data_IF_122561589487
#
_entry.id   IF_122561589487
#
_cell.length_a   1.000
_cell.length_b   1.000
_cell.length_c   1.000
_cell.angle_alpha   90.00
_cell.angle_beta   90.00
_cell.angle_gamma   90.00
#
_symmetry.space_group_name_H-M   'P 1'
#
loop_
_entity.id
_entity.type
_entity.pdbx_description
1 polymer ?
#
# COMPACT_ATOMS: atom_id res chain seq x y z
N UNK A 1 15.31 -10.82 -8.67
CA UNK A 1 14.85 -11.64 -7.60
C UNK A 1 13.48 -12.52 -8.69
N UNK A 2 12.97 -13.35 -8.06
CA UNK A 2 11.58 -14.03 -9.40
C UNK A 2 9.98 -13.12 -8.19
N UNK A 3 10.63 -12.23 -7.68
CA UNK A 3 9.55 -11.54 -6.93
C UNK A 3 7.84 -11.73 -7.40
N UNK A 4 7.75 -11.37 -8.67
CA UNK A 4 6.51 -10.75 -9.55
C UNK A 4 7.24 -11.35 -10.71
N UNK A 5 6.31 -12.43 -11.66
CA UNK A 5 4.85 -12.23 -11.51
C UNK A 5 4.40 -13.12 -9.87
N UNK A 6 3.65 -13.30 -9.20
CA UNK A 6 3.34 -13.84 -8.41
C UNK A 6 2.51 -15.41 -8.75
N UNK A 7 2.55 -16.25 -8.01
CA UNK A 7 2.16 -17.54 -8.79
C UNK A 7 0.65 -17.97 -8.77
N UNK A 8 0.53 -19.19 -8.82
CA UNK A 8 -1.10 -19.48 -9.09
C UNK A 8 -1.28 -20.03 -7.65
N UNK A 9 -0.37 -20.37 -6.79
CA UNK A 9 -0.60 -20.63 -5.70
C UNK A 9 -0.13 -19.87 -4.31
N UNK A 10 -0.13 -18.86 -4.59
CA UNK A 10 0.43 -17.75 -4.14
C UNK A 10 -0.73 -16.90 -3.86
N UNK A 11 -2.10 -17.12 -2.94
CA UNK A 11 -3.27 -16.44 -3.26
C UNK A 11 -3.61 -16.40 -2.63
N UNK A 12 -3.25 -16.80 -0.76
CA UNK A 12 -3.91 -16.51 0.69
C UNK A 12 -2.48 -15.08 1.04
N UNK A 13 -3.14 -13.98 1.23
CA UNK A 13 -2.65 -12.86 1.32
C UNK A 13 -2.93 -11.95 2.37
N UNK A 14 -2.34 -10.72 3.22
CA UNK A 14 -2.81 -10.20 3.88
C UNK A 14 -2.14 -8.64 3.40
N UNK A 15 -3.02 -7.52 3.84
CA UNK A 15 -2.91 -6.08 3.09
C UNK A 15 -2.42 -5.07 4.36
N UNK A 16 -1.71 -4.46 4.40
CA UNK A 16 -1.33 -3.66 5.46
C UNK A 16 -1.59 -1.96 4.83
N UNK A 17 -0.96 -0.96 5.88
CA UNK A 17 -1.38 0.36 5.37
C UNK A 17 -3.01 1.09 4.80
N UNK A 18 -3.00 2.17 5.26
CA UNK A 18 -4.05 3.07 4.61
C UNK A 18 -4.30 2.72 3.30
N UNK A 19 -3.67 3.25 2.27
CA UNK A 19 -3.92 3.20 1.34
C UNK A 19 -4.07 1.61 0.62
N UNK A 20 -4.22 0.64 1.24
CA UNK A 20 -4.72 -0.75 1.29
C UNK A 20 -6.36 -0.76 1.07
N UNK A 21 -6.97 0.16 1.98
CA UNK A 21 -8.58 0.35 1.94
C UNK A 21 -8.98 1.92 1.22
N UNK A 22 -7.75 2.74 2.03
CA UNK A 22 -8.27 4.39 1.13
C UNK A 22 -6.71 4.66 0.25
N UNK A 23 -7.16 4.04 -0.56
CA UNK A 23 -5.93 5.17 -1.63
C UNK A 23 -6.52 6.20 -2.08
N UNK A 24 -5.07 6.92 -2.06
CA UNK A 24 -4.86 8.04 -3.07
C UNK A 24 -5.51 7.90 -4.71
N UNK A 25 -6.85 8.19 -4.99
CA UNK A 25 -7.02 7.65 -6.56
C UNK A 25 -6.63 8.67 -7.30
N UNK A 26 -6.84 10.01 -6.54
CA UNK A 26 -6.73 11.25 -7.38
C UNK A 26 -6.78 12.54 -6.70
N UNK A 27 -5.91 13.94 -7.38
CA UNK A 27 -6.06 14.93 -6.82
C UNK A 27 -7.63 15.32 -6.17
N UNK A 28 -7.65 16.04 -5.07
CA UNK A 28 -9.14 16.67 -5.25
C UNK A 28 -9.45 18.01 -5.60
N UNK A 29 -8.03 18.55 -6.17
CA UNK A 29 -8.05 19.78 -7.02
C UNK A 29 -8.65 19.51 -8.23
N UNK A 30 -8.99 21.23 -8.48
CA UNK A 30 -8.63 20.90 -10.16
C UNK A 30 -10.24 20.15 -11.44
N UNK A 31 -10.30 20.18 -12.55
CA UNK A 31 -11.32 19.04 -13.04
C UNK A 31 -11.72 17.48 -12.61
N UNK A 32 -10.96 17.18 -12.22
CA UNK A 32 -10.34 15.87 -11.54
C UNK A 32 -12.34 15.16 -10.69
N UNK A 33 -13.67 15.20 -11.15
CA UNK A 33 -14.50 14.77 -10.82
C UNK A 33 -14.38 13.30 -10.91
N UNK A 34 -14.76 12.75 -10.09
CA UNK A 34 -15.12 10.90 -10.37
C UNK A 34 -15.93 10.36 -9.50
N UNK A 35 -16.07 9.04 -10.34
CA UNK A 35 -17.78 8.30 -10.17
C UNK A 35 -17.00 7.22 -9.53
N UNK A 36 -17.83 7.16 -7.88
CA UNK A 36 -17.13 6.45 -6.96
C UNK A 36 -17.61 5.30 -7.14
N UNK A 37 -18.60 4.84 -7.86
CA UNK A 37 -19.39 3.61 -8.05
C UNK A 37 -18.13 2.65 -8.84
N UNK A 38 -16.88 3.40 -9.63
CA UNK A 38 -15.90 2.53 -10.53
C UNK A 38 -14.66 2.70 -9.83
N UNK A 39 -15.00 3.14 -8.62
CA UNK A 39 -13.62 2.70 -8.27
C UNK A 39 -12.82 1.55 -7.36
N UNK A 40 -11.72 1.40 -7.26
CA UNK A 40 -11.56 -0.17 -6.64
C UNK A 40 -10.32 0.23 -5.85
N UNK A 41 -10.38 -0.29 -4.62
CA UNK A 41 -9.36 -0.07 -3.63
C UNK A 41 -8.73 -1.27 -4.28
N UNK A 42 -7.49 -1.27 -3.62
CA UNK A 42 -6.27 -2.35 -3.38
C UNK A 42 -6.70 -3.76 -3.22
N UNK A 43 -7.53 -3.97 -2.22
CA UNK A 43 -8.15 -5.05 -1.52
C UNK A 43 -9.37 -5.28 -2.77
N UNK A 44 -10.10 -4.43 -2.91
CA UNK A 44 -10.91 -5.00 -4.05
C UNK A 44 -10.44 -5.82 -5.55
N UNK A 45 -9.74 -5.02 -5.90
CA UNK A 45 -8.76 -5.20 -6.95
C UNK A 45 -8.05 -6.79 -6.88
N UNK A 46 -7.52 -7.11 -5.81
CA UNK A 46 -7.35 -8.26 -5.26
C UNK A 46 -7.83 -9.23 -4.91
N UNK A 47 -9.24 -8.80 -4.50
CA UNK A 47 -10.35 -10.30 -4.66
C UNK A 47 -10.96 -10.11 -5.96
N UNK A 48 -11.36 -9.71 -6.79
CA UNK A 48 -11.43 -9.75 -8.33
C UNK A 48 -10.72 -10.34 -8.63
N UNK A 49 -9.36 -10.41 -8.74
CA UNK A 49 -8.10 -11.19 -9.46
C UNK A 49 -8.07 -12.68 -8.31
N UNK A 50 -9.22 -12.84 -7.79
CA UNK A 50 -9.08 -14.42 -7.38
C UNK A 50 -8.27 -14.44 -6.11
N UNK A 51 -7.79 -13.49 -5.27
CA UNK A 51 -6.87 -13.45 -3.60
C UNK A 51 -7.72 -13.68 -2.78
N UNK A 52 -7.69 -14.86 -1.91
CA UNK A 52 -7.92 -14.59 -0.68
C UNK A 52 -7.38 -13.90 0.47
N UNK A 53 -7.99 -12.45 0.78
CA UNK A 53 -7.58 -11.36 1.34
C UNK A 53 -7.85 -12.02 2.71
N UNK A 54 -6.83 -11.63 3.69
CA UNK A 54 -7.34 -11.95 5.05
C UNK A 54 -7.82 -10.81 5.52
N UNK A 55 -9.62 -11.57 6.07
CA UNK A 55 -10.22 -10.79 6.19
C UNK A 55 -10.60 -10.37 7.82
N UNK A 56 -9.83 -10.88 9.07
CA UNK A 56 -9.34 -10.81 9.77
C UNK A 56 -8.77 -9.45 9.99
N UNK A 57 -7.54 -8.89 9.13
CA UNK A 57 -7.05 -7.78 9.34
C UNK A 57 -7.42 -6.57 8.63
N UNK A 58 -8.92 -7.25 7.54
CA UNK A 58 -9.95 -6.00 7.34
C UNK A 58 -11.21 -5.54 7.89
N UNK A 59 -10.99 -6.59 9.24
CA UNK A 59 -12.07 -6.28 10.07
C UNK A 59 -11.32 -5.39 11.69
N UNK A 60 -9.99 -5.61 11.52
CA UNK A 60 -9.49 -4.53 12.70
C UNK A 60 -9.45 -3.86 12.20
N UNK A 61 -9.01 -3.48 10.49
CA UNK A 61 -8.88 -1.78 10.64
C UNK A 61 -10.58 -0.93 10.41
N UNK A 62 -11.73 -1.99 10.10
CA UNK A 62 -12.93 -1.65 10.51
C UNK A 62 -13.03 -0.66 11.42
N UNK A 63 -12.36 -2.00 12.53
CA UNK A 63 -13.05 -1.41 13.72
C UNK A 63 -11.73 -0.87 14.95
N UNK A 64 -10.86 -0.51 13.83
CA UNK A 64 -9.86 0.48 14.26
C UNK A 64 -10.41 2.00 14.74
N UNK A 65 -10.17 3.04 15.83
CA UNK A 65 -10.17 4.61 15.67
C UNK A 65 -9.61 5.30 14.41
N UNK A 66 -10.37 5.74 13.37
CA UNK A 66 -9.92 6.66 12.34
C UNK A 66 -8.58 7.30 12.55
N UNK A 67 -7.54 6.86 11.82
CA UNK A 67 -6.25 7.64 11.92
C UNK A 67 -5.98 9.50 11.61
N UNK A 68 -5.37 10.38 11.83
CA UNK A 68 -4.96 11.71 11.46
C UNK A 68 -5.45 12.14 10.46
N UNK A 69 -5.83 12.57 9.56
CA UNK A 69 -6.61 13.09 8.38
C UNK A 69 -4.91 12.60 7.64
N UNK A 70 -5.32 12.38 6.38
CA UNK A 70 -4.26 12.56 5.27
C UNK A 70 -4.52 13.90 4.88
N UNK A 71 -3.11 14.84 4.57
CA UNK A 71 -2.73 15.96 3.98
C UNK A 71 -1.39 16.04 3.29
N UNK A 72 -1.18 17.08 2.66
CA UNK A 72 0.01 17.58 2.52
C UNK A 72 1.24 17.33 3.36
N UNK A 73 0.81 17.51 4.71
CA UNK A 73 2.28 17.09 5.75
C UNK A 73 1.37 16.46 6.77
N UNK A 74 0.65 15.53 6.21
CA UNK A 74 0.30 14.16 7.19
C UNK A 74 0.08 13.17 6.37
N UNK A 75 0.67 12.17 6.30
CA UNK A 75 0.69 10.45 6.05
C UNK A 75 -0.92 10.41 6.60
N UNK A 76 -0.86 10.10 7.67
CA UNK A 76 -2.21 9.85 8.42
C UNK A 76 -2.76 8.07 8.28
N UNK A 77 -1.41 7.51 8.66
CA UNK A 77 -1.61 5.84 8.61
C UNK A 77 -1.90 5.73 9.97
N UNK A 78 -2.65 4.64 10.14
CA UNK A 78 -3.14 3.72 11.10
C UNK A 78 -2.12 3.55 12.22
N UNK A 79 -2.46 3.39 13.32
CA UNK A 79 -1.60 3.07 14.45
C UNK A 79 -1.51 1.29 14.21
N UNK A 80 0.11 0.55 14.27
CA UNK A 80 0.25 -0.66 13.99
C UNK A 80 0.15 -1.41 15.68
N UNK A 81 -0.62 -0.90 16.56
CA UNK A 81 -1.06 -1.23 17.37
C UNK A 81 -2.59 -2.56 17.65
N UNK A 82 -3.12 -1.85 16.40
CA UNK A 82 -4.16 -2.50 15.81
C UNK A 82 -3.87 -4.15 15.58
N UNK A 83 -2.67 -4.10 15.15
CA UNK A 83 -2.12 -5.73 14.48
C UNK A 83 -1.30 -6.83 15.61
N UNK A 84 -2.12 -6.96 16.85
CA UNK A 84 -2.07 -8.31 17.92
C UNK A 84 -2.83 -9.25 17.69
N UNK A 85 -2.41 -10.28 18.88
CA UNK A 85 -3.70 -11.46 19.10
C UNK A 85 -3.86 -11.60 17.83
N UNK A 86 -5.21 -12.34 17.95
CA UNK A 86 -5.76 -13.23 16.58
C UNK A 86 -5.76 -12.70 15.64
N UNK A 87 -4.99 -11.08 15.36
CA UNK A 87 -4.85 -10.83 14.07
C UNK A 87 -3.51 -11.08 13.59
N UNK A 88 -2.56 -10.92 14.39
CA UNK A 88 -1.10 -11.20 14.19
C UNK A 88 -1.29 -13.04 14.00
N UNK A 89 -1.79 -13.86 14.29
CA UNK A 89 -2.15 -15.19 14.43
C UNK A 89 -3.05 -15.07 13.06
N UNK A 90 -3.42 -15.02 12.23
CA UNK A 90 -4.39 -15.24 10.94
C UNK A 90 -3.04 -14.78 10.00
N UNK A 91 -2.12 -14.30 10.31
CA UNK A 91 -0.88 -13.95 9.36
C UNK A 91 -0.11 -15.56 8.71
N UNK A 92 0.05 -16.19 9.85
CA UNK A 92 0.21 -17.69 9.14
C UNK A 92 -0.98 -18.80 7.71
N UNK A 93 -2.36 -17.83 7.71
CA UNK A 93 -3.35 -18.47 7.36
C UNK A 93 -3.10 -18.11 5.62
N UNK A 94 -2.69 -16.68 6.11
CA UNK A 94 -2.80 -15.85 4.85
C UNK A 94 -1.36 -15.39 4.33
N UNK A 95 -0.21 -16.06 4.46
CA UNK A 95 1.18 -15.67 4.43
C UNK A 95 1.58 -15.91 3.54
N UNK A 96 1.32 -16.06 2.37
CA UNK A 96 1.86 -16.33 0.91
C UNK A 96 2.46 -14.73 0.91
N UNK A 97 1.76 -13.96 0.76
CA UNK A 97 2.30 -12.13 0.60
C UNK A 97 1.49 -11.34 1.39
N UNK A 98 2.52 -10.21 1.67
CA UNK A 98 2.03 -8.89 2.33
C UNK A 98 2.20 -7.99 1.41
N UNK A 99 0.71 -7.38 1.22
CA UNK A 99 0.74 -6.51 0.55
C UNK A 99 0.73 -5.32 1.27
N UNK A 100 2.02 -4.30 1.05
CA UNK A 100 1.79 -2.99 1.92
C UNK A 100 1.23 -1.80 1.12
N UNK A 101 0.73 -0.45 1.01
CA UNK A 101 0.05 0.25 -0.17
C UNK A 101 0.23 1.30 0.77
N UNK A 102 1.43 2.18 0.61
CA UNK A 102 2.53 3.50 1.20
C UNK A 102 1.50 4.39 0.11
N UNK A 103 0.90 5.65 0.84
CA UNK A 103 -0.05 6.43 -0.06
C UNK A 103 1.18 8.16 0.63
N UNK A 104 1.58 8.74 -0.58
CA UNK A 104 1.48 10.32 -0.36
C UNK A 104 0.48 10.94 -1.00
N UNK A 105 -0.32 11.98 -0.22
CA UNK A 105 -1.55 12.94 -0.88
C UNK A 105 -0.81 14.69 -1.30
N UNK A 106 -1.66 14.71 -2.50
CA UNK A 106 -1.11 16.24 -2.68
C UNK A 106 -2.17 16.85 -3.55
N UNK A 107 -2.31 17.72 -4.10
CA UNK A 107 -3.37 18.47 -4.52
C UNK A 107 -2.79 19.42 -5.67
N UNK A 108 -3.50 19.92 -6.89
CA UNK A 108 -3.29 21.11 -7.61
C UNK A 108 -2.84 22.49 -6.84
N UNK A 109 -2.09 23.33 -6.95
CA UNK A 109 -1.90 24.27 -5.93
C UNK A 109 -1.57 23.86 -4.47
N UNK A 110 -1.34 22.69 -4.14
CA UNK A 110 -0.53 22.24 -2.80
C UNK A 110 0.22 21.26 -2.69
N UNK A 111 1.25 21.10 -3.05
CA UNK A 111 2.61 20.33 -2.90
C UNK A 111 2.71 19.24 -1.57
N UNK A 112 3.43 17.96 -1.84
CA UNK A 112 3.39 18.12 -0.90
C UNK A 112 5.04 18.63 -0.13
N UNK A 113 4.29 18.89 1.00
CA UNK A 113 5.38 19.11 2.43
C UNK A 113 6.67 18.60 2.40
N UNK A 114 7.60 19.41 2.17
CA UNK A 114 9.08 18.77 2.75
C UNK A 114 9.24 17.85 3.90
N UNK A 115 8.52 18.44 5.22
CA UNK A 115 8.16 17.81 6.50
C UNK A 115 7.19 17.94 6.77
N UNK A 116 6.96 16.52 7.88
CA UNK A 116 5.24 17.13 8.35
C UNK A 116 5.45 18.10 9.34
N UNK A 117 4.41 18.00 10.17
CA UNK A 117 4.21 18.84 11.34
C UNK A 117 5.30 18.74 12.36
N UNK A 118 5.22 17.32 12.60
CA UNK A 118 6.34 16.81 13.36
C UNK A 118 8.28 17.26 13.16
N UNK A 119 8.41 17.76 12.00
CA UNK A 119 9.93 17.88 11.39
C UNK A 119 9.91 16.66 10.52
N UNK A 120 9.52 16.03 10.53
CA UNK A 120 9.60 14.66 9.68
C UNK A 120 9.62 14.51 7.83
N UNK A 121 10.32 13.79 7.23
CA UNK A 121 10.70 13.74 5.95
C UNK A 121 9.16 13.33 4.94
N UNK A 122 8.34 13.80 4.63
CA UNK A 122 7.67 13.23 4.17
C UNK A 122 7.19 12.30 2.59
N UNK A 123 8.67 12.07 2.28
CA UNK A 123 9.17 11.37 1.33
C UNK A 123 9.89 10.28 2.02
N UNK A 124 10.47 10.35 3.21
CA UNK A 124 10.80 9.01 4.08
C UNK A 124 9.29 8.02 4.20
N UNK A 125 9.08 7.20 5.20
CA UNK A 125 8.40 6.25 5.91
C UNK A 125 7.91 7.14 7.08
N UNK A 126 6.56 7.10 7.18
CA UNK A 126 7.05 7.50 8.70
C UNK A 126 6.84 6.45 10.01
N UNK A 127 6.68 6.78 11.41
CA UNK A 127 6.78 5.55 12.44
C UNK A 127 5.51 4.55 12.50
N UNK A 128 4.47 4.82 11.64
CA UNK A 128 3.72 3.92 11.59
C UNK A 128 3.54 3.16 10.55
N UNK A 129 4.22 3.84 9.47
CA UNK A 129 4.60 2.70 8.36
C UNK A 129 6.08 1.94 8.60
N UNK A 130 7.01 2.39 9.17
CA UNK A 130 8.08 1.82 9.67
C UNK A 130 7.41 0.59 10.93
N UNK A 131 6.72 0.87 11.87
CA UNK A 131 5.94 0.06 12.72
C UNK A 131 5.39 -1.00 12.12
N UNK A 132 5.04 -1.21 10.93
CA UNK A 132 3.96 -1.95 9.90
C UNK A 132 5.33 -2.96 9.44
N UNK A 133 6.09 -2.35 8.61
CA UNK A 133 7.13 -2.73 7.64
C UNK A 133 7.92 -3.59 9.41
N UNK A 134 8.22 -3.69 10.06
CA UNK A 134 8.69 -3.89 11.76
C UNK A 134 7.85 -5.38 11.85
N UNK A 135 6.67 -5.09 11.98
CA UNK A 135 5.89 -5.88 12.06
C UNK A 135 5.53 -7.28 11.33
N UNK A 136 5.64 -6.95 10.31
CA UNK A 136 5.92 -7.82 8.95
C UNK A 136 7.18 -9.09 9.04
N UNK A 137 8.15 -8.39 9.32
CA UNK A 137 9.21 -8.71 9.25
C UNK A 137 9.60 -9.71 10.46
N UNK A 138 9.11 -9.48 11.92
CA UNK A 138 9.38 -9.85 13.07
C UNK A 138 8.01 -11.10 12.84
N UNK A 139 7.87 -10.94 12.46
CA UNK A 139 6.40 -12.30 12.01
C UNK A 139 6.77 -13.22 11.58
N UNK A 140 7.50 -13.11 10.94
CA UNK A 140 8.32 -14.56 9.73
C UNK A 140 7.21 -15.07 9.15
N UNK A 141 6.26 -14.78 8.99
CA UNK A 141 4.96 -15.74 8.58
C UNK A 141 4.97 -15.29 7.11
N UNK A 142 5.11 -13.84 6.35
CA UNK A 142 5.19 -14.10 4.61
C UNK A 142 6.46 -14.64 3.91
N UNK A 143 5.72 -14.96 2.72
CA UNK A 143 7.03 -15.58 1.95
C UNK A 143 7.19 -14.68 1.02
N UNK A 144 7.06 -13.71 1.09
CA UNK A 144 7.04 -12.01 -0.01
C UNK A 144 6.37 -10.97 0.39
N UNK A 145 6.89 -10.15 0.35
CA UNK A 145 7.03 -8.87 1.05
C UNK A 145 6.46 -7.75 -0.72
N UNK A 146 5.78 -7.38 -1.06
CA UNK A 146 5.10 -6.04 -1.70
C UNK A 146 4.99 -5.20 -1.53
N UNK A 147 5.15 -4.13 -2.17
CA UNK A 147 5.01 -2.45 -2.40
C UNK A 147 4.14 -2.06 -2.59
N UNK A 148 2.83 -1.44 -3.06
CA UNK A 148 2.22 -0.74 -4.19
C UNK A 148 2.29 1.00 -3.59
N UNK A 149 3.17 1.52 -4.46
CA UNK A 149 3.94 2.75 -4.13
C UNK A 149 2.52 3.63 -4.45
N UNK A 150 1.40 3.56 -4.16
CA UNK A 150 0.55 5.11 -4.42
C UNK A 150 1.11 6.41 -3.96
N UNK A 151 2.00 7.09 -4.56
CA UNK A 151 2.29 8.24 -4.85
C UNK A 151 2.60 8.67 -6.63
N UNK A 152 2.39 10.11 -6.39
CA UNK A 152 3.01 10.49 -7.51
C UNK A 152 4.73 10.95 -7.46
N UNK A 153 4.81 11.41 -6.31
CA UNK A 153 6.08 11.52 -5.45
C UNK A 153 6.91 10.42 -5.82
N UNK A 154 8.48 10.47 -6.22
CA UNK A 154 9.10 9.64 -5.84
C UNK A 154 9.65 9.46 -4.53
N UNK A 155 9.54 8.70 -3.78
CA UNK A 155 9.49 8.31 -2.40
C UNK A 155 11.22 7.79 -2.26
N UNK A 156 11.87 7.92 -0.81
CA UNK A 156 13.03 7.37 -0.28
C UNK A 156 13.06 5.79 -0.02
N UNK A 157 13.93 4.98 -0.41
CA UNK A 157 13.72 3.71 -0.84
C UNK A 157 14.94 3.00 -0.04
N UNK A 158 15.79 3.42 0.78
CA UNK A 158 16.80 3.02 1.13
C UNK A 158 16.79 1.81 2.44
N UNK A 159 15.22 1.76 3.27
CA UNK A 159 14.21 0.80 3.49
C UNK A 159 14.54 -0.52 3.05
N UNK A 160 14.21 -0.48 1.80
CA UNK A 160 13.65 -1.72 1.55
C UNK A 160 14.63 -3.23 1.62
N UNK A 161 16.26 -2.81 1.81
CA UNK A 161 16.74 -4.34 1.95
C UNK A 161 16.33 -4.73 3.86
N UNK A 162 16.43 -3.27 4.71
CA UNK A 162 16.28 -3.53 5.79
C UNK A 162 15.12 -4.40 6.42
N UNK A 163 13.68 -3.95 5.68
CA UNK A 163 12.58 -4.90 5.99
C UNK A 163 11.97 -5.90 4.64
N UNK A 164 13.01 -6.23 4.19
CA UNK A 164 13.14 -7.62 3.05
C UNK A 164 11.91 -7.37 2.03
N UNK A 165 11.37 -6.07 1.69
CA UNK A 165 11.43 -5.75 0.31
C UNK A 165 11.22 -6.89 -0.81
N UNK A 166 10.56 -7.86 -1.21
CA UNK A 166 10.92 -8.65 -2.49
C UNK A 166 10.37 -7.17 -3.87
N UNK A 167 9.75 -6.90 -3.88
CA UNK A 167 9.30 -6.10 -4.74
C UNK A 167 8.51 -4.62 -4.75
N UNK A 168 8.50 -3.64 -5.67
CA UNK A 168 7.78 -2.72 -5.09
C UNK A 168 7.18 -2.14 -6.63
N UNK A 169 5.81 -1.81 -6.83
CA UNK A 169 5.11 -1.61 -7.99
C UNK A 169 4.56 0.12 -8.14
N UNK A 170 5.50 0.96 -8.76
CA UNK A 170 4.85 2.22 -8.40
C UNK A 170 3.53 2.29 -9.15
N UNK A 171 2.73 2.92 -8.45
CA UNK A 171 1.25 2.90 -8.98
C UNK A 171 0.67 4.13 -9.19
N UNK A 172 1.38 5.24 -8.67
CA UNK A 172 1.15 6.91 -8.80
C UNK A 172 -0.60 7.11 -8.50
N UNK A 173 -1.21 7.72 -8.90
CA UNK A 173 -2.48 7.84 -8.32
C UNK A 173 -3.27 7.27 -9.93
N UNK A 174 -4.08 5.82 -9.17
CA UNK A 174 -4.25 5.29 -10.24
C UNK A 174 -5.99 5.37 -10.83
N UNK A 175 -6.65 6.65 -10.57
CA UNK A 175 -8.02 7.20 -10.96
C UNK A 175 -8.82 5.74 -10.66
N UNK A 176 -10.05 6.09 -11.48
CA UNK A 176 -10.84 4.79 -11.20
C UNK A 176 -10.80 3.31 -11.45
N UNK A 177 -9.79 3.02 -12.55
CA UNK A 177 -9.43 1.99 -13.90
C UNK A 177 -8.60 1.15 -13.26
N UNK A 178 -7.15 2.21 -12.54
CA UNK A 178 -6.00 1.71 -12.69
C UNK A 178 -5.42 0.99 -11.73
N UNK A 179 -6.24 0.77 -9.97
CA UNK A 179 -5.74 -0.45 -9.39
C UNK A 179 -5.89 -1.74 -9.67
N UNK A 180 -6.90 -2.34 -10.64
CA UNK A 180 -7.42 -3.64 -11.37
C UNK A 180 -5.64 -3.95 -12.45
N UNK A 181 -5.35 -2.82 -12.94
CA UNK A 181 -4.33 -3.09 -13.96
C UNK A 181 -3.55 -3.06 -13.18
N UNK A 182 -3.08 -2.55 -12.17
CA UNK A 182 -1.92 -2.91 -11.48
C UNK A 182 -1.89 -4.08 -10.83
N UNK A 183 -2.76 -5.02 -10.38
CA UNK A 183 -2.78 -5.92 -9.85
C UNK A 183 -2.85 -6.98 -11.11
N UNK A 184 -3.18 -7.01 -12.19
CA UNK A 184 -2.91 -7.65 -13.55
C UNK A 184 -1.50 -7.56 -13.33
N UNK A 185 -0.67 -6.55 -13.16
CA UNK A 185 0.92 -6.63 -13.50
C UNK A 185 1.56 -7.48 -12.62
N UNK A 186 0.75 -7.46 -11.03
CA UNK A 186 1.43 -8.31 -9.68
C UNK A 186 1.12 -9.98 -10.55
N UNK A 187 -0.46 -10.65 -11.25
CA UNK A 187 -0.55 -11.57 -11.92
C UNK A 187 -0.10 -12.13 -12.74
N UNK A 188 0.87 -10.99 -13.49
CA UNK A 188 1.68 -11.54 -14.81
C UNK A 188 0.52 -12.08 -16.16
N UNK A 189 -0.70 -11.30 -15.78
CA UNK A 189 -1.61 -10.81 -17.03
C UNK A 189 -1.32 -9.91 -17.98
N UNK A 190 -0.11 -8.80 -17.49
CA UNK A 190 0.42 -7.80 -18.11
C UNK A 190 1.74 -7.49 -18.04
N UNK A 191 2.54 -7.42 -18.68
CA UNK A 191 3.83 -6.61 -18.08
C UNK A 191 3.79 -5.46 -18.07
N UNK A 192 4.53 -4.79 -16.89
CA UNK A 192 4.31 -3.57 -16.92
C UNK A 192 5.59 -2.68 -18.40
N UNK A 193 5.47 -1.67 -19.38
CA UNK A 193 6.20 -0.84 -19.62
C UNK A 193 6.78 -0.06 -19.53
N UNK A 194 6.42 0.72 -18.00
CA UNK A 194 6.57 1.99 -17.42
C UNK A 194 8.19 1.59 -16.93
N UNK A 195 8.98 2.93 -16.89
CA UNK A 195 10.11 2.99 -16.15
C UNK A 195 10.12 4.34 -14.96
N UNK A 196 11.17 4.33 -14.10
CA UNK A 196 11.39 5.07 -13.37
C UNK A 196 12.06 6.63 -14.35
N UNK A 197 11.41 7.72 -13.90
CA UNK A 197 11.90 8.84 -15.00
C UNK A 197 12.99 9.33 -13.51
N UNK A 198 13.43 8.91 -12.44
CA UNK A 198 14.39 9.93 -11.31
C UNK A 198 14.43 8.27 -10.60
N UNK A 199 15.86 7.94 -9.57
CA UNK A 199 16.31 7.63 -8.85
C UNK A 199 15.31 7.80 -7.52
N UNK A 200 14.81 6.69 -6.88
CA UNK A 200 14.00 6.28 -5.75
C UNK A 200 14.89 5.96 -4.33
#
# INVERSE_FOLDING_TARGET
>A
NNALPLSESERNVTVFGRGSIDPVFRSTAGGSSTNPDYQKTPVDALQDAGFNVNQTVLDAYASAAAPKERSVSSVGEYDPALFTGSVTDSFASYGDVAFVTLSRFATEGNDLAMVNDEGKRMLELDDNEKAIFQKIKDSGKFKKTVVLLNSVFAMEMDWLDEYNVDAVLWVGNPGFYGMPGAIRVVTGEVNPSGHTTATF
#
